data_IF_225821803616
#
_entry.id   IF_225821803616
#
_cell.length_a   1.000
_cell.length_b   1.000
_cell.length_c   1.000
_cell.angle_alpha   90.00
_cell.angle_beta   90.00
_cell.angle_gamma   90.00
#
_symmetry.space_group_name_H-M   'P 1'
#
loop_
_entity.id
_entity.type
_entity.pdbx_description
1 polymer ?
#
# COMPACT_ATOMS: atom_id res chain seq x y z
N UNK A 1 37.04 4.15 -6.81
CA UNK A 1 35.91 4.44 -6.63
C UNK A 1 35.07 4.35 -5.76
N UNK A 2 34.48 5.18 -4.78
CA UNK A 2 33.72 4.41 -3.76
C UNK A 2 32.38 3.95 -3.92
N UNK A 3 31.91 2.58 -3.33
CA UNK A 3 31.38 1.72 -3.45
C UNK A 3 30.10 2.41 -3.60
N UNK A 4 28.88 2.95 -4.10
CA UNK A 4 27.65 3.60 -3.98
C UNK A 4 26.86 2.89 -3.52
N UNK A 5 25.93 2.60 -2.49
CA UNK A 5 24.57 2.05 -2.25
C UNK A 5 23.22 2.02 -3.35
N UNK A 6 23.19 0.90 -3.69
CA UNK A 6 22.24 0.68 -4.89
C UNK A 6 20.62 1.46 -3.86
N UNK A 7 19.71 1.59 -4.69
CA UNK A 7 18.37 2.09 -4.11
C UNK A 7 17.71 1.22 -3.36
N UNK A 8 17.86 -0.01 -3.68
CA UNK A 8 17.17 -1.21 -3.37
C UNK A 8 17.76 -1.45 -1.55
N UNK A 9 19.11 -1.03 -1.21
CA UNK A 9 19.36 -0.80 0.09
C UNK A 9 19.24 -0.21 0.70
N UNK A 10 18.84 1.08 0.19
CA UNK A 10 18.84 2.18 0.96
C UNK A 10 17.38 1.77 1.71
N UNK A 11 16.62 1.90 0.51
CA UNK A 11 14.67 1.13 0.68
C UNK A 11 14.95 0.14 1.73
N UNK A 12 15.77 -0.78 1.83
CA UNK A 12 15.97 -1.84 2.65
C UNK A 12 15.67 -1.28 4.19
N UNK A 13 17.48 -0.46 4.12
CA UNK A 13 17.36 -0.12 5.40
C UNK A 13 16.41 1.07 6.28
N UNK A 14 15.58 1.84 5.39
CA UNK A 14 15.01 2.75 5.57
C UNK A 14 13.33 2.07 6.27
N UNK A 15 13.23 0.90 5.47
CA UNK A 15 11.95 0.49 5.96
C UNK A 15 12.29 -0.36 7.37
N UNK A 16 13.47 -0.85 7.36
CA UNK A 16 13.93 -1.55 8.66
C UNK A 16 14.19 -0.09 9.98
N UNK A 17 14.63 0.82 9.82
CA UNK A 17 14.64 1.86 10.35
C UNK A 17 13.34 2.28 10.85
N UNK A 18 12.15 2.35 9.82
CA UNK A 18 10.81 2.57 9.90
C UNK A 18 10.27 1.66 11.29
N UNK A 19 10.68 0.44 10.41
CA UNK A 19 9.63 -0.75 11.40
C UNK A 19 10.31 -0.47 12.84
N UNK A 20 11.24 -0.47 13.20
CA UNK A 20 12.13 -0.08 14.22
C UNK A 20 11.29 1.35 15.21
N UNK A 21 11.53 2.32 14.56
CA UNK A 21 10.75 3.51 15.37
C UNK A 21 9.27 3.52 15.31
N UNK A 22 8.56 2.58 14.56
CA UNK A 22 6.94 2.54 14.39
C UNK A 22 7.06 2.00 15.83
N UNK A 23 7.57 0.83 15.86
CA UNK A 23 7.50 -0.42 17.48
C UNK A 23 8.30 0.42 18.30
N UNK A 24 8.85 1.81 19.06
CA UNK A 24 8.88 2.47 19.95
C UNK A 24 7.95 3.41 19.94
N UNK A 25 7.13 4.21 18.99
CA UNK A 25 6.47 4.83 19.62
C UNK A 25 4.65 4.04 19.60
N UNK A 26 5.07 3.22 18.97
CA UNK A 26 3.69 2.51 19.09
C UNK A 26 4.02 0.77 19.63
N UNK A 27 3.90 0.54 20.77
CA UNK A 27 4.43 -0.63 21.33
C UNK A 27 3.45 -1.95 20.58
N UNK A 28 1.82 -1.78 20.96
CA UNK A 28 0.91 -2.76 20.36
C UNK A 28 1.22 -3.05 18.70
N UNK A 29 1.97 -2.53 17.48
CA UNK A 29 2.36 -2.93 16.94
C UNK A 29 3.57 -4.27 16.82
N UNK A 30 4.35 -3.82 17.66
CA UNK A 30 5.72 -4.94 18.03
C UNK A 30 4.70 -6.11 18.22
N UNK A 31 3.97 -6.19 19.52
CA UNK A 31 2.81 -7.25 19.75
C UNK A 31 2.07 -7.49 18.65
N UNK A 32 1.71 -6.87 17.42
CA UNK A 32 1.16 -7.32 16.24
C UNK A 32 2.33 -8.38 15.35
N UNK A 33 3.44 -7.67 15.39
CA UNK A 33 4.15 -8.56 14.56
C UNK A 33 4.75 -10.19 15.08
N UNK A 34 4.78 -9.63 16.51
CA UNK A 34 4.44 -11.26 16.98
C UNK A 34 3.48 -12.35 16.87
N UNK A 35 2.39 -11.75 16.33
CA UNK A 35 1.42 -12.79 16.24
C UNK A 35 1.38 -12.89 14.78
N UNK A 36 1.34 -11.72 13.91
CA UNK A 36 1.52 -12.37 12.51
C UNK A 36 2.83 -13.17 11.95
N UNK A 37 4.13 -13.24 12.72
CA UNK A 37 5.16 -13.99 12.64
C UNK A 37 4.64 -15.78 12.98
N UNK A 38 3.90 -15.87 14.52
CA UNK A 38 3.71 -16.95 14.75
C UNK A 38 2.35 -17.46 13.14
N UNK A 39 1.45 -17.04 13.23
CA UNK A 39 0.73 -17.20 12.22
C UNK A 39 1.37 -17.71 11.05
N UNK A 40 2.04 -16.74 10.31
CA UNK A 40 2.70 -17.32 9.04
C UNK A 40 3.74 -18.54 9.25
N UNK A 41 3.93 -18.87 10.44
CA UNK A 41 4.99 -19.62 11.02
C UNK A 41 4.45 -21.29 10.95
N UNK A 42 3.31 -21.35 11.41
CA UNK A 42 2.02 -22.47 11.88
C UNK A 42 1.35 -22.23 10.12
N UNK A 43 0.89 -21.46 9.60
CA UNK A 43 0.87 -21.64 8.09
C UNK A 43 1.91 -22.20 6.78
N UNK A 44 2.60 -22.13 6.98
CA UNK A 44 4.10 -22.67 6.54
C UNK A 44 4.35 -23.81 7.07
N UNK A 45 4.27 -24.60 8.41
CA UNK A 45 4.56 -25.88 9.00
C UNK A 45 3.81 -26.78 8.25
N UNK A 46 2.05 -26.30 8.39
CA UNK A 46 1.23 -26.79 8.11
C UNK A 46 0.25 -26.81 6.47
N UNK A 47 0.98 -25.75 5.58
CA UNK A 47 0.47 -26.14 3.89
C UNK A 47 2.14 -26.39 3.29
N UNK A 48 2.64 -27.41 3.40
CA UNK A 48 3.69 -27.49 2.37
C UNK A 48 3.94 -27.10 0.98
N UNK A 49 2.58 -27.29 0.40
CA UNK A 49 2.36 -27.15 -1.03
C UNK A 49 2.78 -25.19 -1.03
N UNK A 50 1.79 -24.37 0.01
CA UNK A 50 1.65 -23.36 -0.12
C UNK A 50 3.65 -22.39 0.51
N UNK A 51 4.19 -23.52 1.20
CA UNK A 51 5.49 -23.38 1.43
C UNK A 51 6.41 -23.28 0.41
N UNK A 52 6.22 -24.38 -0.59
CA UNK A 52 6.93 -24.76 -1.80
C UNK A 52 6.74 -23.71 -2.69
N UNK A 53 5.36 -23.39 -3.33
CA UNK A 53 4.76 -22.23 -4.10
C UNK A 53 5.64 -20.63 -3.70
N UNK A 54 5.78 -20.38 -2.63
CA UNK A 54 6.68 -18.94 -2.04
C UNK A 54 7.86 -19.27 -2.20
N UNK A 55 8.34 -20.47 -2.07
CA UNK A 55 9.98 -20.50 -2.43
C UNK A 55 10.36 -20.46 -3.97
N UNK A 56 9.34 -21.20 -4.81
CA UNK A 56 9.36 -21.08 -6.14
C UNK A 56 9.77 -19.77 -6.64
N UNK A 57 8.68 -19.12 -6.06
CA UNK A 57 8.42 -17.17 -6.51
C UNK A 57 9.44 -16.73 -5.76
N UNK A 58 10.50 -17.15 -5.17
CA UNK A 58 11.21 -15.88 -3.80
C UNK A 58 10.33 -15.42 -3.39
N UNK A 59 9.25 -15.34 -2.98
CA UNK A 59 8.50 -14.75 -1.92
C UNK A 59 8.34 -15.06 -0.61
N UNK A 60 9.09 -15.78 0.10
CA UNK A 60 9.17 -16.15 0.97
C UNK A 60 9.99 -15.60 2.11
N UNK A 61 11.28 -14.88 1.28
CA UNK A 61 12.24 -13.59 2.17
C UNK A 61 11.00 -12.54 2.45
N UNK A 62 10.70 -12.09 1.18
CA UNK A 62 10.01 -11.01 0.97
C UNK A 62 9.12 -10.95 2.55
N UNK A 63 8.18 -12.22 2.49
CA UNK A 63 7.26 -12.39 4.01
C UNK A 63 7.77 -11.26 5.14
N UNK A 64 8.63 -11.95 5.80
CA UNK A 64 9.21 -11.05 6.77
C UNK A 64 9.85 -9.38 6.63
N UNK A 65 10.01 -8.88 5.89
CA UNK A 65 10.29 -7.18 5.55
C UNK A 65 9.06 -6.71 5.07
N UNK A 66 8.33 -7.42 4.39
CA UNK A 66 7.15 -6.52 3.57
C UNK A 66 6.34 -5.74 4.43
N UNK A 67 6.30 -4.74 4.26
CA UNK A 67 5.73 -3.74 5.01
C UNK A 67 4.94 -2.28 4.10
N UNK A 68 3.84 -2.03 4.28
CA UNK A 68 3.45 -0.77 4.16
C UNK A 68 2.72 0.16 5.13
N UNK A 69 2.71 1.48 4.50
CA UNK A 69 2.55 2.59 5.51
C UNK A 69 1.90 3.63 4.79
N UNK A 70 0.91 4.24 5.78
CA UNK A 70 -0.07 5.70 4.98
C UNK A 70 0.72 6.77 5.49
N UNK A 71 0.99 7.88 4.46
CA UNK A 71 1.05 9.38 5.01
C UNK A 71 0.17 10.04 4.53
N UNK A 72 0.06 11.07 5.18
CA UNK A 72 -0.69 12.34 4.60
C UNK A 72 0.09 13.67 4.53
N UNK A 73 -0.11 14.25 3.50
CA UNK A 73 0.50 15.90 3.10
C UNK A 73 -0.57 16.90 2.97
N UNK A 74 0.09 17.80 3.00
CA UNK A 74 -0.78 19.25 3.06
C UNK A 74 -0.21 20.24 1.68
N UNK A 75 0.99 20.45 0.91
CA UNK A 75 1.42 21.08 0.35
C UNK A 75 1.70 20.30 -1.29
N UNK A 76 1.89 20.96 -1.96
CA UNK A 76 2.26 20.17 -3.48
C UNK A 76 4.10 20.29 -3.51
N UNK A 77 4.06 21.04 -2.82
CA UNK A 77 6.17 21.42 -2.12
C UNK A 77 6.39 20.03 -1.35
N UNK A 78 5.67 19.57 -0.72
CA UNK A 78 5.91 18.27 0.53
C UNK A 78 5.49 17.19 -0.30
N UNK A 79 4.62 16.81 -1.06
CA UNK A 79 4.51 15.82 -2.29
C UNK A 79 5.54 15.88 -3.20
N UNK A 80 5.98 16.34 -3.99
CA UNK A 80 7.10 16.88 -4.71
C UNK A 80 8.19 16.49 -4.25
N UNK A 81 8.86 16.39 -3.09
CA UNK A 81 9.76 16.50 -2.08
C UNK A 81 9.61 14.86 -1.77
N UNK A 82 9.00 14.36 -1.18
CA UNK A 82 8.61 13.27 -0.99
C UNK A 82 8.92 12.13 -1.89
N UNK A 83 8.50 12.35 -3.74
CA UNK A 83 8.68 11.94 -4.59
C UNK A 83 9.91 12.10 -5.08
N UNK A 84 10.48 12.79 -4.44
CA UNK A 84 11.94 12.92 -4.96
C UNK A 84 13.31 11.90 -4.11
N UNK A 85 12.35 12.18 -2.50
CA UNK A 85 12.84 11.06 -0.97
C UNK A 85 12.83 9.68 -1.65
N UNK A 86 11.38 9.43 -2.22
CA UNK A 86 11.45 8.10 -2.30
C UNK A 86 12.05 7.44 -3.54
N UNK A 87 12.22 8.44 -4.75
CA UNK A 87 12.91 7.73 -5.92
C UNK A 87 14.38 7.70 -5.27
N UNK A 88 14.70 8.35 -4.77
CA UNK A 88 16.49 7.69 -4.36
C UNK A 88 16.45 6.09 -3.77
N UNK A 89 15.18 5.58 -3.00
CA UNK A 89 14.84 4.52 -2.31
C UNK A 89 14.40 3.28 -3.85
N UNK A 90 14.39 3.76 -5.10
CA UNK A 90 13.83 3.31 -5.79
C UNK A 90 12.21 2.57 -6.28
N UNK A 91 11.38 3.58 -5.41
CA UNK A 91 10.30 3.98 -5.41
C UNK A 91 9.50 5.16 -6.51
N UNK A 92 8.41 4.59 -7.10
CA UNK A 92 7.26 4.84 -8.31
C UNK A 92 5.77 5.31 -7.51
N UNK A 93 5.43 6.74 -7.63
CA UNK A 93 4.67 6.55 -7.63
C UNK A 93 3.55 5.73 -8.80
N UNK A 94 2.72 5.02 -7.97
CA UNK A 94 1.33 3.83 -8.83
C UNK A 94 0.23 4.06 -8.33
N UNK A 95 -0.92 4.31 -9.36
CA UNK A 95 -2.06 4.56 -9.31
C UNK A 95 -2.57 6.13 -9.06
N UNK A 96 -3.91 6.35 -9.18
CA UNK A 96 -4.32 7.42 -8.67
C UNK A 96 -5.52 7.19 -8.05
N UNK A 97 -5.88 7.89 -7.02
CA UNK A 97 -6.84 7.00 -6.08
C UNK A 97 -7.40 8.88 -5.63
N UNK A 98 -8.93 8.75 -5.58
CA UNK A 98 -9.79 10.24 -5.51
C UNK A 98 -10.52 9.88 -3.87
N UNK A 99 -10.49 9.83 -3.15
CA UNK A 99 -10.80 9.55 -1.93
C UNK A 99 -12.35 10.91 -1.48
N UNK A 100 -12.09 11.69 -2.35
CA UNK A 100 -13.14 12.97 -2.26
C UNK A 100 -14.66 12.27 -2.25
N UNK A 101 -14.47 11.36 -3.10
CA UNK A 101 -15.91 10.77 -3.57
C UNK A 101 -16.68 9.70 -2.67
N UNK A 102 -15.52 10.04 -1.02
CA UNK A 102 -16.09 8.90 -0.07
C UNK A 102 -16.21 9.76 1.34
N UNK A 103 -16.43 11.23 0.42
CA UNK A 103 -16.06 12.45 1.61
C UNK A 103 -14.95 12.67 2.70
N UNK A 104 -13.31 12.15 2.06
CA UNK A 104 -12.40 11.89 3.00
C UNK A 104 -11.71 12.87 1.51
N UNK A 105 -11.30 14.40 2.17
CA UNK A 105 -10.74 15.25 1.74
C UNK A 105 -9.45 15.36 0.76
N UNK A 106 -9.17 14.05 0.49
CA UNK A 106 -7.58 14.16 -0.43
C UNK A 106 -7.95 13.51 -1.47
N UNK A 107 -6.55 13.30 -2.58
CA UNK A 107 -6.38 12.52 -3.65
C UNK A 107 -5.06 11.79 -3.04
N UNK A 108 -4.70 10.86 -3.89
CA UNK A 108 -3.53 10.09 -3.48
C UNK A 108 -3.01 9.42 -4.50
N UNK A 109 -1.89 8.45 -4.26
CA UNK A 109 -0.75 7.46 -4.70
C UNK A 109 -0.59 6.64 -3.86
N UNK A 110 0.41 5.27 -4.31
CA UNK A 110 0.84 5.13 -3.52
C UNK A 110 2.56 4.83 -4.16
N UNK A 111 3.61 4.88 -3.58
CA UNK A 111 5.09 5.08 -4.04
C UNK A 111 5.48 3.38 -3.35
N UNK A 112 5.96 2.69 -4.35
CA UNK A 112 5.90 1.51 -4.30
C UNK A 112 7.45 1.35 -5.41
N UNK A 113 8.45 -0.01 -5.45
CA UNK A 113 9.03 -0.77 -6.37
C UNK A 113 8.18 -0.89 -7.46
N UNK A 114 8.81 -0.58 -8.78
CA UNK A 114 7.78 -1.63 -9.94
C UNK A 114 8.59 -2.58 -10.46
N UNK A 115 9.79 -2.77 -10.31
CA UNK A 115 10.74 -4.13 -10.80
C UNK A 115 10.65 -5.53 -10.14
N UNK A 116 10.63 -5.98 -10.77
CA UNK A 116 10.53 -7.81 -10.06
C UNK A 116 11.71 -8.38 -8.90
N UNK A 117 12.74 -7.88 -9.31
CA UNK A 117 13.75 -7.96 -8.37
C UNK A 117 13.80 -7.12 -7.04
N UNK A 118 13.25 -5.67 -7.15
CA UNK A 118 13.25 -4.86 -6.06
C UNK A 118 11.93 -5.42 -5.23
N UNK A 119 10.65 -5.93 -5.88
CA UNK A 119 9.87 -6.45 -5.35
C UNK A 119 10.02 -7.59 -4.56
N UNK A 120 10.92 -8.58 -5.10
CA UNK A 120 11.25 -9.82 -4.86
C UNK A 120 12.36 -9.32 -2.85
N UNK A 121 12.88 -8.67 -3.07
CA UNK A 121 14.61 -8.53 -2.21
C UNK A 121 13.18 -6.99 -1.29
N UNK A 122 12.31 -6.28 -1.56
CA UNK A 122 11.80 -5.76 -0.34
C UNK A 122 10.53 -4.63 -0.91
N UNK A 123 9.26 -5.15 -0.71
CA UNK A 123 8.09 -4.95 -1.06
C UNK A 123 7.91 -3.54 -0.26
N UNK A 124 8.78 -2.43 0.21
CA UNK A 124 8.39 -1.50 0.88
C UNK A 124 7.35 -0.54 0.11
N UNK A 125 6.16 -0.49 0.75
CA UNK A 125 5.13 0.79 0.19
C UNK A 125 4.74 1.87 1.29
N UNK A 126 4.52 3.00 0.59
CA UNK A 126 3.46 3.96 0.96
C UNK A 126 2.57 4.40 0.54
N UNK A 127 1.66 4.59 0.54
CA UNK A 127 0.23 5.60 0.29
C UNK A 127 0.03 6.44 1.02
N UNK A 128 0.34 7.62 -0.31
CA UNK A 128 0.64 8.92 0.22
C UNK A 128 -0.74 9.69 -0.73
N UNK A 129 -1.56 10.80 0.56
CA UNK A 129 -2.55 11.40 0.06
C UNK A 129 -1.85 12.64 0.58
N UNK A 130 -2.76 13.77 -0.42
CA UNK A 130 -2.23 14.98 -0.20
C UNK A 130 -3.71 15.70 -0.35
N UNK A 131 -3.84 16.86 0.85
CA UNK A 131 -4.74 17.12 1.24
C UNK A 131 -5.48 18.08 0.14
N UNK A 132 -6.62 18.07 0.18
CA UNK A 132 -7.68 19.05 -0.97
C UNK A 132 -8.08 20.12 -0.32
N UNK A 133 -7.25 21.49 -0.03
CA UNK A 133 -7.60 22.29 0.92
C UNK A 133 -9.16 23.08 0.33
N UNK A 134 -9.16 22.69 -0.99
CA UNK A 134 -10.62 23.25 -1.83
C UNK A 134 -11.67 22.46 -1.04
N UNK A 135 -11.57 21.64 -0.84
CA UNK A 135 -12.75 20.89 0.27
C UNK A 135 -12.92 21.46 1.16
N UNK A 136 -12.15 22.20 1.93
CA UNK A 136 -13.10 22.93 3.23
C UNK A 136 -13.87 24.31 2.83
N UNK A 137 -14.93 23.74 3.51
CA UNK A 137 -16.31 24.87 3.32
C UNK A 137 -16.03 26.11 4.02
N UNK A 138 -15.81 26.24 4.74
CA UNK A 138 -15.22 27.61 5.16
C UNK A 138 -13.77 28.33 4.91
N UNK A 139 -14.06 29.68 3.58
CA UNK A 139 -13.08 30.36 3.36
C UNK A 139 -11.98 31.23 4.15
N UNK A 140 -12.32 31.34 5.18
CA UNK A 140 -11.50 32.08 6.36
C UNK A 140 -10.79 30.56 7.52
N UNK A 141 -11.34 29.60 7.31
CA UNK A 141 -10.42 28.86 7.65
C UNK A 141 -9.73 27.81 7.05
N UNK A 142 -10.09 27.90 5.51
CA UNK A 142 -9.15 27.47 4.24
C UNK A 142 -8.20 28.37 4.15
N UNK A 143 -7.85 29.71 4.37
CA UNK A 143 -6.71 30.51 4.25
C UNK A 143 -5.75 30.49 5.12
N UNK A 144 -6.88 30.02 6.43
CA UNK A 144 -5.59 29.47 7.98
C UNK A 144 -5.19 28.54 7.91
N UNK A 145 -5.62 27.99 7.26
CA UNK A 145 -5.50 26.22 6.92
C UNK A 145 -3.61 26.31 5.87
N UNK A 146 -4.25 27.14 4.95
CA UNK A 146 -3.28 26.95 4.07
C UNK A 146 -2.02 27.84 4.29
N UNK A 147 -2.51 28.91 5.49
CA UNK A 147 -1.03 29.24 5.94
C UNK A 147 -0.46 28.71 6.80
N UNK A 148 -1.10 27.73 7.81
CA UNK A 148 0.16 27.25 8.86
C UNK A 148 0.53 25.88 7.95
N UNK A 149 0.49 25.59 6.85
CA UNK A 149 0.77 24.51 5.74
C UNK A 149 2.00 25.00 5.17
N UNK A 150 1.99 26.39 4.70
CA UNK A 150 2.94 27.44 4.01
C UNK A 150 3.98 27.73 5.32
N UNK A 151 4.07 28.13 6.38
CA UNK A 151 5.07 28.23 7.22
C UNK A 151 5.64 27.05 8.15
N UNK A 152 5.25 25.77 7.29
CA UNK A 152 6.07 24.48 7.83
C UNK A 152 7.02 23.93 6.63
N UNK A 153 8.08 23.19 7.05
CA UNK A 153 8.62 21.92 6.66
C UNK A 153 8.99 20.66 7.17
N UNK A 154 8.37 20.12 6.93
CA UNK A 154 8.27 18.51 7.32
C UNK A 154 9.68 17.84 7.01
N UNK A 155 10.59 18.68 6.31
CA UNK A 155 12.26 18.11 6.01
C UNK A 155 13.00 18.32 6.84
N UNK A 156 13.87 17.18 7.62
CA UNK A 156 14.97 18.47 7.99
C UNK A 156 16.11 18.86 6.61
N UNK A 157 16.47 20.28 6.73
CA UNK A 157 17.71 20.94 6.27
C UNK A 157 18.96 20.15 5.80
N UNK A 158 19.30 19.20 6.34
CA UNK A 158 20.22 17.51 5.94
C UNK A 158 19.51 17.27 5.05
N UNK A 159 18.21 16.47 5.28
CA UNK A 159 17.80 15.65 4.69
C UNK A 159 17.79 16.02 2.88
N UNK A 160 17.28 17.61 3.18
CA UNK A 160 17.52 18.62 1.51
C UNK A 160 19.02 18.65 0.70
N UNK A 161 19.71 18.84 2.04
CA UNK A 161 21.39 19.19 1.78
C UNK A 161 21.55 17.52 1.11
N UNK A 162 21.01 16.29 1.32
CA UNK A 162 21.76 15.11 0.95
C UNK A 162 20.57 14.48 -0.36
N UNK A 163 19.91 15.28 -0.40
CA UNK A 163 18.79 14.83 -1.53
C UNK A 163 19.59 15.40 -3.07
N UNK A 164 19.95 16.80 -2.53
CA UNK A 164 21.01 17.54 -3.51
C UNK A 164 21.91 16.94 -4.18
N UNK A 165 23.17 16.42 -2.82
CA UNK A 165 23.97 15.74 -2.88
C UNK A 165 23.94 14.28 -4.13
N UNK A 166 23.08 13.66 -3.71
CA UNK A 166 22.56 12.49 -4.56
C UNK A 166 22.02 13.21 -5.61
N UNK A 167 21.64 14.11 -6.19
CA UNK A 167 21.51 14.20 -7.72
C UNK A 167 22.99 15.15 -8.13
N UNK A 168 23.37 15.40 -7.26
CA UNK A 168 24.87 15.93 -8.04
C UNK A 168 26.29 14.90 -8.03
N UNK A 169 25.95 13.91 -7.44
CA UNK A 169 27.12 12.91 -7.71
C UNK A 169 26.63 11.58 -7.98
N UNK A 170 24.86 11.49 -8.39
CA UNK A 170 24.57 10.32 -9.15
C UNK A 170 24.05 8.83 -8.02
N UNK A 171 24.51 8.97 -6.79
CA UNK A 171 24.57 8.14 -5.69
C UNK A 171 24.62 8.28 -4.27
N UNK A 172 24.51 7.32 -3.10
CA UNK A 172 25.21 7.80 -1.94
C UNK A 172 26.26 6.49 -1.81
N UNK A 173 27.04 6.95 -0.63
CA UNK A 173 27.89 6.12 -0.21
C UNK A 173 27.43 5.55 1.07
N UNK A 174 27.77 4.27 1.64
CA UNK A 174 27.17 3.56 2.89
C UNK A 174 27.27 4.40 3.68
N UNK A 175 28.38 5.71 4.24
CA UNK A 175 27.96 6.54 5.23
C UNK A 175 26.38 7.72 4.99
N UNK A 176 26.86 8.02 4.03
CA UNK A 176 25.49 9.05 2.86
C UNK A 176 24.42 8.02 3.06
N UNK A 177 24.02 7.59 3.01
CA UNK A 177 22.78 6.48 2.96
C UNK A 177 22.51 6.39 4.56
N UNK A 178 23.13 6.04 5.36
CA UNK A 178 22.47 5.98 6.86
C UNK A 178 22.20 7.02 6.97
N UNK A 179 23.22 8.04 6.80
CA UNK A 179 22.70 9.65 7.81
C UNK A 179 21.08 9.72 6.79
N UNK A 180 21.40 9.54 5.56
CA UNK A 180 20.24 9.93 4.55
C UNK A 180 18.84 9.16 5.29
N UNK A 181 19.17 7.96 5.65
CA UNK A 181 17.88 7.17 6.13
C UNK A 181 17.49 7.85 7.68
N UNK A 182 18.40 8.25 8.55
CA UNK A 182 18.42 9.01 9.37
C UNK A 182 17.65 10.42 9.74
N UNK A 183 18.16 11.44 8.67
CA UNK A 183 17.70 12.47 8.51
C UNK A 183 15.91 12.27 7.60
N UNK A 184 15.73 11.21 7.11
CA UNK A 184 14.55 11.32 6.38
C UNK A 184 13.10 10.58 7.16
N UNK A 185 13.78 9.92 8.10
CA UNK A 185 12.66 9.34 9.58
C UNK A 185 12.44 10.20 10.05
N UNK A 186 12.98 11.39 9.85
CA UNK A 186 12.63 12.54 11.32
C UNK A 186 10.95 13.47 10.63
N UNK A 187 10.91 13.25 9.16
CA UNK A 187 9.09 13.11 8.60
C UNK A 187 8.49 12.25 8.95
N UNK A 188 8.37 11.37 9.33
CA UNK A 188 7.72 10.05 9.76
C UNK A 188 7.01 9.88 11.72
N UNK A 189 8.15 10.94 12.07
CA UNK A 189 8.09 10.89 13.45
C UNK A 189 6.64 11.69 14.20
N UNK A 190 6.01 10.42 14.85
CA UNK A 190 5.34 11.59 15.97
C UNK A 190 5.37 12.60 16.66
N UNK A 191 4.83 13.89 16.65
CA UNK A 191 5.20 15.02 17.60
C UNK A 191 3.80 15.33 18.07
N UNK A 192 4.34 15.37 19.72
CA UNK A 192 2.96 15.91 20.66
C UNK A 192 2.33 16.78 20.82
N UNK A 193 3.53 17.97 19.97
CA UNK A 193 3.16 19.52 20.21
C UNK A 193 2.41 20.04 18.68
N UNK A 194 1.42 20.14 19.01
CA UNK A 194 0.57 21.00 17.56
C UNK A 194 0.64 22.58 16.99
N UNK A 195 1.24 22.62 15.81
CA UNK A 195 1.42 24.32 15.67
C UNK A 195 0.16 25.20 15.96
N UNK A 196 -0.73 24.46 15.97
CA UNK A 196 -1.72 25.23 16.43
C UNK A 196 -2.43 25.13 17.82
N UNK A 197 -3.31 26.55 18.07
CA UNK A 197 -4.27 26.50 19.21
C UNK A 197 -5.32 25.45 19.08
N UNK A 198 -5.87 25.22 20.22
CA UNK A 198 -6.99 23.94 20.62
C UNK A 198 -8.41 24.83 19.56
N UNK A 199 -8.16 26.09 19.70
CA UNK A 199 -9.44 26.50 19.08
C UNK A 199 -9.83 26.24 17.71
N UNK A 200 -8.08 26.51 16.95
CA UNK A 200 -8.39 25.82 15.20
C UNK A 200 -8.09 24.77 14.82
N UNK A 201 -7.84 23.40 15.91
CA UNK A 201 -7.75 22.27 16.16
C UNK A 201 -9.34 21.67 15.96
N UNK A 202 -9.87 22.72 16.94
CA UNK A 202 -11.17 21.80 16.70
C UNK A 202 -12.14 22.65 15.40
N UNK A 203 -12.25 23.52 15.09
CA UNK A 203 -12.34 23.85 13.91
C UNK A 203 -12.34 23.16 12.80
N UNK A 204 -11.15 22.79 12.58
CA UNK A 204 -10.71 22.03 11.39
C UNK A 204 -10.87 20.32 11.37
N UNK A 205 -11.04 19.73 13.09
CA UNK A 205 -11.49 18.56 13.36
C UNK A 205 -13.06 18.64 12.93
N UNK A 206 -13.82 19.44 13.44
CA UNK A 206 -15.04 19.20 13.03
C UNK A 206 -15.54 19.52 11.31
N UNK A 207 -14.68 19.85 10.61
CA UNK A 207 -14.83 20.03 9.29
C UNK A 207 -14.30 18.48 8.58
N UNK A 208 -13.38 18.02 9.11
CA UNK A 208 -12.91 16.19 9.00
C UNK A 208 -11.87 16.53 9.80
N UNK A 209 -11.76 14.96 10.31
CA UNK A 209 -10.21 14.75 11.42
C UNK A 209 -9.37 14.65 10.44
N UNK A 210 -9.25 14.13 9.46
CA UNK A 210 -8.27 14.13 8.41
C UNK A 210 -7.36 15.46 8.57
N UNK A 211 -8.62 16.16 8.21
CA UNK A 211 -7.95 17.60 7.70
C UNK A 211 -6.94 18.47 9.13
N UNK A 212 -7.44 18.04 10.20
CA UNK A 212 -6.62 18.41 11.50
C UNK A 212 -5.67 17.91 11.30
N UNK A 213 -5.64 16.53 11.13
CA UNK A 213 -4.25 15.19 11.19
C UNK A 213 -3.35 15.99 10.38
N UNK A 214 -3.40 16.36 9.78
CA UNK A 214 -2.60 16.91 8.24
C UNK A 214 -1.97 18.46 8.60
N UNK A 215 -3.32 19.36 8.92
CA UNK A 215 -2.86 20.78 9.22
C UNK A 215 -2.12 21.20 10.71
N UNK A 216 -2.26 20.58 11.45
CA UNK A 216 -2.08 20.78 12.92
C UNK A 216 -0.80 20.44 13.61
N UNK A 217 -0.02 19.33 12.93
CA UNK A 217 1.67 19.22 13.20
C UNK A 217 2.40 19.41 12.64
N UNK A 218 3.95 19.60 12.96
CA UNK A 218 4.97 19.86 12.65
C UNK A 218 5.10 18.76 11.17
N UNK A 219 5.39 17.85 11.16
CA UNK A 219 5.10 16.72 10.50
C UNK A 219 4.55 15.88 9.94
N UNK A 220 4.63 15.47 8.57
CA UNK A 220 3.46 14.11 8.33
C UNK A 220 3.69 12.62 8.76
N UNK A 221 3.59 12.73 9.84
CA UNK A 221 3.66 11.27 10.84
C UNK A 221 3.14 10.19 10.29
N UNK A 222 3.91 9.14 10.30
CA UNK A 222 3.04 7.88 9.61
C UNK A 222 2.56 7.49 10.83
N UNK A 223 1.28 7.10 9.97
CA UNK A 223 -0.24 6.77 10.06
C UNK A 223 -0.40 5.09 10.99
N UNK A 224 -0.20 4.52 10.15
CA UNK A 224 0.11 3.47 10.73
C UNK A 224 1.56 2.11 9.83
N UNK A 225 1.58 1.35 9.99
CA UNK A 225 2.57 0.42 9.09
C UNK A 225 1.90 -1.04 9.12
N UNK A 226 1.97 -1.61 8.34
CA UNK A 226 1.59 -3.14 8.05
C UNK A 226 1.94 -4.21 7.64
N UNK A 227 2.40 -5.20 8.89
CA UNK A 227 3.09 -6.47 8.03
C UNK A 227 1.74 -7.39 7.06
N UNK A 228 2.55 -7.72 6.01
CA UNK A 228 1.62 -9.06 5.41
C UNK A 228 1.58 -10.42 6.38
N UNK A 229 0.18 -10.80 6.30
CA UNK A 229 0.14 -12.50 6.91
C UNK A 229 -0.68 -13.50 5.76
N UNK A 230 -0.30 -14.96 6.09
CA UNK A 230 -0.82 -15.70 5.02
C UNK A 230 -1.87 -15.99 5.89
N UNK A 231 -2.45 -15.63 6.66
CA UNK A 231 -4.02 -16.21 6.86
C UNK A 231 -4.30 -14.70 8.11
N UNK A 232 -5.25 -13.89 7.69
CA UNK A 232 -5.69 -12.80 8.15
C UNK A 232 -6.85 -13.45 9.02
N UNK A 233 -7.73 -13.91 8.82
CA UNK A 233 -8.82 -14.68 9.56
C UNK A 233 -8.50 -15.31 10.42
N UNK A 234 -7.21 -15.71 10.91
CA UNK A 234 -6.32 -16.57 12.21
C UNK A 234 -5.67 -15.65 12.67
N UNK A 235 -4.95 -14.21 12.16
CA UNK A 235 -4.61 -13.18 12.78
C UNK A 235 -5.90 -12.36 13.77
N UNK A 236 -7.01 -12.68 12.96
CA UNK A 236 -7.93 -11.59 13.48
C UNK A 236 -8.51 -12.42 15.03
N UNK A 237 -9.20 -13.62 14.92
CA UNK A 237 -9.51 -14.77 15.49
C UNK A 237 -8.55 -14.46 17.15
N UNK A 238 -7.21 -14.50 16.97
CA UNK A 238 -6.20 -14.33 17.88
C UNK A 238 -5.58 -13.10 18.46
N UNK A 239 -6.28 -11.47 17.69
CA UNK A 239 -5.78 -10.63 18.14
C UNK A 239 -6.30 -10.22 19.80
N UNK A 240 -7.43 -10.63 20.23
CA UNK A 240 -7.54 -10.97 21.56
C UNK A 240 -7.05 -11.49 22.57
N UNK A 241 -6.44 -12.51 22.42
CA UNK A 241 -5.58 -13.51 23.16
C UNK A 241 -3.97 -12.87 23.34
N UNK A 242 -3.56 -11.91 22.51
CA UNK A 242 -2.84 -11.15 22.48
C UNK A 242 -2.96 -9.64 22.91
N UNK A 243 -4.16 -9.42 23.60
CA UNK A 243 -4.19 -8.01 24.07
C UNK A 243 -4.72 -6.91 23.14
N UNK A 244 -4.71 -7.43 21.83
CA UNK A 244 -5.42 -6.48 20.85
C UNK A 244 -6.65 -6.45 21.07
N UNK A 245 -6.98 -4.80 20.63
CA UNK A 245 -8.91 -4.93 20.29
C UNK A 245 -8.80 -4.90 18.73
N UNK A 246 -9.76 -5.88 18.03
CA UNK A 246 -9.67 -6.15 16.46
C UNK A 246 -10.72 -4.96 15.68
N UNK A 247 -10.57 -4.33 15.16
CA UNK A 247 -11.85 -4.09 13.91
C UNK A 247 -12.90 -5.10 13.85
N UNK A 248 -14.26 -4.60 13.76
CA UNK A 248 -15.46 -5.93 14.04
C UNK A 248 -15.23 -6.32 12.32
N UNK A 249 -15.03 -6.22 11.35
CA UNK A 249 -14.74 -6.74 10.03
C UNK A 249 -13.34 -6.89 9.41
N UNK A 250 -13.20 -7.69 8.66
CA UNK A 250 -11.89 -7.65 7.77
C UNK A 250 -12.90 -7.32 6.14
N UNK A 251 -11.32 -6.48 6.06
CA UNK A 251 -12.60 -5.93 4.79
C UNK A 251 -11.85 -6.89 3.47
N UNK A 252 -12.62 -6.32 2.09
CA UNK A 252 -11.85 -7.22 1.16
C UNK A 252 -12.78 -8.37 0.73
N UNK A 253 -11.94 -8.89 -0.24
CA UNK A 253 -13.20 -10.24 -0.46
C UNK A 253 -13.09 -11.78 0.42
N UNK A 254 -13.91 -12.28 0.14
CA UNK A 254 -13.83 -13.72 1.17
C UNK A 254 -12.28 -14.12 1.74
N UNK A 255 -12.46 -15.30 2.08
CA UNK A 255 -11.46 -16.40 2.37
C UNK A 255 -11.97 -17.12 0.99
N UNK A 256 -10.17 -17.47 0.02
CA UNK A 256 -10.54 -18.23 -0.89
C UNK A 256 -9.06 -18.83 -1.18
N UNK A 257 -9.64 -19.93 -1.53
CA UNK A 257 -8.76 -21.05 -2.28
C UNK A 257 -7.08 -20.39 -2.97
N UNK A 258 -7.95 -19.35 -3.96
CA UNK A 258 -6.98 -18.25 -4.66
C UNK A 258 -7.29 -17.17 -4.06
N UNK A 259 -6.25 -16.86 -3.01
CA UNK A 259 -6.62 -15.26 -2.69
C UNK A 259 -6.61 -14.46 -3.83
N UNK A 260 -7.60 -13.37 -3.90
CA UNK A 260 -7.42 -12.11 -4.47
C UNK A 260 -7.24 -10.50 -4.07
N UNK A 261 -6.43 -10.05 -4.52
CA UNK A 261 -6.29 -8.90 -4.30
C UNK A 261 -5.70 -8.19 -3.07
N UNK A 262 -6.29 -7.59 -1.93
CA UNK A 262 -6.20 -7.19 -0.90
C UNK A 262 -7.17 -7.30 0.16
N UNK A 263 -6.72 -8.00 1.30
CA UNK A 263 -7.44 -8.55 2.66
C UNK A 263 -7.04 -7.59 3.36
N UNK A 264 -7.94 -6.79 4.59
CA UNK A 264 -7.08 -6.11 5.55
C UNK A 264 -8.08 -5.80 6.73
N UNK A 265 -7.54 -5.29 7.83
CA UNK A 265 -8.01 -5.45 9.27
C UNK A 265 -6.92 -5.22 10.55
N UNK A 266 -7.73 -4.60 11.02
CA UNK A 266 -6.51 -3.45 11.95
C UNK A 266 -7.04 -3.69 13.58
N UNK A 267 -6.07 -3.45 14.73
CA UNK A 267 -6.80 -2.97 15.81
C UNK A 267 -7.07 -1.02 15.82
N UNK A 268 -8.60 -1.17 16.78
CA UNK A 268 -9.21 0.19 16.98
C UNK A 268 -7.65 1.39 17.15
N UNK A 269 -7.65 2.56 16.48
CA UNK A 269 -6.98 3.55 16.23
C UNK A 269 -6.60 4.11 17.76
N UNK A 270 -5.79 4.34 18.29
CA UNK A 270 -5.48 5.25 19.59
C UNK A 270 -5.57 6.41 19.67
N UNK A 271 -5.80 6.86 20.97
CA UNK A 271 -5.83 8.09 21.21
C UNK A 271 -4.39 8.80 22.77
N UNK A 272 -3.71 9.28 21.70
CA UNK A 272 -2.52 10.33 21.98
C UNK A 272 -3.01 11.31 22.27
N UNK A 273 -2.04 11.72 23.85
CA UNK A 273 -1.89 12.77 24.09
C UNK A 273 -1.17 14.03 23.30
N UNK A 274 -1.84 14.71 23.03
CA UNK A 274 -1.55 15.94 22.42
C UNK A 274 -1.45 17.48 23.69
N UNK A 275 -0.53 18.25 23.33
CA UNK A 275 -0.09 19.20 23.61
C UNK A 275 -0.65 20.39 22.40
N UNK A 276 -1.47 21.31 22.73
CA UNK A 276 -1.98 22.42 21.79
C UNK A 276 -0.83 24.00 22.26
N UNK A 277 -0.73 24.74 21.11
CA UNK A 277 0.09 25.90 21.16
C UNK A 277 -1.13 26.64 22.00
N UNK A 278 0.05 27.39 23.39
CA UNK A 278 -1.22 28.03 24.53
C UNK A 278 -1.15 27.26 25.64
N UNK A 279 -0.45 26.23 25.50
CA UNK A 279 0.16 25.07 26.81
C UNK A 279 -1.40 24.02 26.85
N UNK A 280 -2.59 24.33 26.60
CA UNK A 280 -3.63 23.39 26.91
C UNK A 280 -3.15 21.97 26.13
N UNK A 281 -3.68 20.83 26.90
CA UNK A 281 -3.52 19.45 27.08
C UNK A 281 -4.75 18.46 25.68
N UNK A 282 -5.09 17.88 25.06
CA UNK A 282 -5.98 17.08 24.18
C UNK A 282 -5.58 15.74 23.85
N UNK A 283 -6.34 15.60 23.24
CA UNK A 283 -5.77 14.28 22.61
C UNK A 283 -6.30 14.08 21.58
N UNK A 284 -5.38 13.63 20.46
CA UNK A 284 -5.76 13.45 19.14
C UNK A 284 -5.54 11.95 18.60
N UNK A 285 -6.39 11.19 17.56
CA UNK A 285 -6.63 10.14 17.39
C UNK A 285 -6.37 9.56 15.67
N UNK A 286 -5.22 9.25 15.49
CA UNK A 286 -4.33 9.12 14.12
C UNK A 286 -3.50 7.56 13.86
N UNK A 287 -3.17 7.41 14.67
CA UNK A 287 -2.35 5.92 14.44
C UNK A 287 -2.90 4.96 14.91
N UNK A 288 -2.57 3.70 14.51
CA UNK A 288 -2.97 2.07 14.30
C UNK A 288 -2.30 1.40 14.09
N UNK A 289 -2.37 -0.12 14.38
CA UNK A 289 -1.74 -1.41 13.32
C UNK A 289 -3.11 -1.76 12.88
N UNK A 290 -2.15 -2.39 11.40
CA UNK A 290 -2.94 -2.59 10.17
C UNK A 290 -2.34 -4.00 9.94
N UNK A 291 -2.90 -4.99 9.09
CA UNK A 291 -2.59 -6.17 8.69
C UNK A 291 -2.96 -6.66 7.65
N UNK A 292 -2.27 -6.80 6.69
CA UNK A 292 -2.78 -7.07 4.88
C UNK A 292 -2.43 -8.67 5.04
N UNK A 293 -3.42 -9.82 4.04
CA UNK A 293 -3.33 -10.70 3.47
C UNK A 293 -3.54 -10.22 1.93
N UNK A 294 -2.33 -10.72 1.09
CA UNK A 294 -1.84 -10.19 -0.36
C UNK A 294 -2.71 -11.33 -0.92
N UNK A 295 -3.34 -11.11 -2.43
CA UNK A 295 -3.65 -12.49 -3.43
C UNK A 295 -3.30 -12.29 -4.54
N UNK A 296 -3.68 -12.72 -5.66
CA UNK A 296 -3.42 -12.56 -6.97
C UNK A 296 -3.88 -11.25 -7.85
N UNK A 297 -3.07 -10.35 -8.69
CA UNK A 297 -3.47 -9.01 -8.81
C UNK A 297 -4.48 -9.81 -10.36
N UNK A 298 -5.39 -9.07 -10.86
CA UNK A 298 -6.41 -9.05 -11.36
C UNK A 298 -6.51 -7.98 -12.71
N UNK A 299 -6.78 -8.85 -13.59
CA UNK A 299 -6.99 -8.00 -14.94
C UNK A 299 -8.11 -6.84 -15.06
N UNK A 300 -8.19 -6.42 -15.76
CA UNK A 300 -9.16 -4.89 -15.53
C UNK A 300 -10.65 -6.12 -15.78
N UNK A 301 -10.95 -7.30 -16.39
CA UNK A 301 -12.10 -7.94 -16.82
C UNK A 301 -12.17 -8.46 -15.14
N UNK A 302 -10.99 -8.89 -14.71
CA UNK A 302 -11.10 -9.68 -13.38
C UNK A 302 -11.55 -8.61 -12.41
N UNK A 303 -11.36 -7.68 -12.14
CA UNK A 303 -10.98 -6.19 -11.46
C UNK A 303 -12.97 -6.14 -11.46
N UNK A 304 -13.76 -6.03 -12.94
CA UNK A 304 -14.68 -5.32 -13.43
C UNK A 304 -15.91 -6.20 -12.61
N UNK A 305 -15.33 -7.51 -12.27
CA UNK A 305 -16.24 -8.72 -12.18
C UNK A 305 -15.83 -8.70 -10.52
N UNK A 306 -14.81 -8.56 -9.46
CA UNK A 306 -14.81 -8.20 -8.53
C UNK A 306 -15.41 -7.32 -8.01
N UNK A 307 -15.17 -5.71 -8.65
CA UNK A 307 -16.03 -4.92 -7.64
C UNK A 307 -17.68 -4.75 -7.83
N UNK A 308 -17.91 -5.82 -8.81
CA UNK A 308 -19.68 -5.62 -9.06
C UNK A 308 -19.77 -7.06 -7.74
N UNK A 309 -18.88 -7.74 -7.67
CA UNK A 309 -19.52 -8.65 -6.44
C UNK A 309 -19.53 -8.35 -4.59
N UNK A 310 -18.42 -7.50 -4.71
CA UNK A 310 -18.54 -6.71 -3.65
C UNK A 310 -19.70 -5.59 -3.13
N UNK A 311 -19.70 -5.20 -4.12
CA UNK A 311 -20.79 -3.85 -4.29
C UNK A 311 -22.18 -4.50 -4.11
N UNK A 312 -22.24 -5.73 -4.71
CA UNK A 312 -23.53 -6.84 -4.41
C UNK A 312 -23.51 -7.18 -2.91
N UNK A 313 -22.82 -8.13 -2.02
CA UNK A 313 -21.75 -8.14 -0.74
C UNK A 313 -22.46 -7.12 0.24
N UNK A 314 -21.87 -5.47 -0.06
CA UNK A 314 -22.18 -4.54 0.81
C UNK A 314 -21.34 -4.47 2.40
N UNK A 315 -21.72 -4.18 3.19
CA UNK A 315 -20.83 -4.22 4.63
C UNK A 315 -22.10 -4.32 5.78
N UNK A 316 -21.48 -5.53 6.20
CA UNK A 316 -22.15 -6.53 7.53
C UNK A 316 -21.87 -5.81 8.51
N UNK A 317 -22.72 -6.07 9.56
CA UNK A 317 -22.78 -5.28 10.75
C UNK A 317 -21.42 -6.48 11.89
N UNK A 318 -21.26 -7.33 11.84
CA UNK A 318 -20.17 -8.12 12.26
C UNK A 318 -19.42 -9.01 11.37
N UNK A 319 -18.50 -9.62 11.76
CA UNK A 319 -17.41 -10.62 11.00
C UNK A 319 -17.47 -11.56 10.69
N UNK A 320 -18.36 -12.17 11.38
CA UNK A 320 -18.87 -13.78 10.87
C UNK A 320 -19.90 -13.74 10.10
N UNK A 321 -21.20 -12.81 10.09
CA UNK A 321 -22.42 -12.86 9.09
C UNK A 321 -21.55 -12.01 8.02
N UNK A 322 -20.87 -10.95 7.72
CA UNK A 322 -20.28 -10.70 6.69
C UNK A 322 -19.53 -11.36 5.52
N UNK A 323 -18.39 -11.94 6.14
CA UNK A 323 -17.82 -13.19 5.83
C UNK A 323 -18.68 -14.11 5.24
N UNK A 324 -19.54 -14.99 5.61
CA UNK A 324 -20.63 -15.83 5.07
C UNK A 324 -21.47 -14.98 4.11
N UNK A 325 -21.81 -14.07 3.84
CA UNK A 325 -22.70 -12.84 2.81
C UNK A 325 -21.73 -13.25 1.90
N UNK A 326 -19.98 -12.54 1.86
CA UNK A 326 -19.25 -12.15 0.78
C UNK A 326 -18.79 -13.89 0.13
N UNK A 327 -18.69 -15.28 0.98
CA UNK A 327 -18.60 -16.13 0.93
C UNK A 327 -19.80 -16.65 -0.52
N UNK A 328 -20.78 -16.38 -0.44
CA UNK A 328 -21.88 -16.74 -0.70
C UNK A 328 -22.11 -16.08 -2.16
N UNK A 329 -21.71 -14.66 -2.35
CA UNK A 329 -21.88 -13.94 -3.13
C UNK A 329 -20.81 -13.81 -4.06
N UNK A 330 -19.71 -13.96 -3.80
CA UNK A 330 -17.90 -14.69 -4.55
C UNK A 330 -18.28 -16.14 -4.51
N UNK A 331 -19.15 -17.16 -4.57
CA UNK A 331 -19.42 -18.32 -5.28
C UNK A 331 -19.28 -18.12 -7.07
N UNK A 332 -19.77 -16.70 -7.51
CA UNK A 332 -19.95 -16.41 -8.64
C UNK A 332 -18.04 -15.70 -9.67
N UNK A 333 -17.24 -15.77 -8.34
CA UNK A 333 -15.77 -15.53 -9.24
C UNK A 333 -15.29 -16.97 -8.85
N UNK A 334 -14.72 -17.28 -10.16
CA UNK A 334 -13.94 -18.77 -10.01
C UNK A 334 -12.53 -18.75 -8.98
N UNK A 335 -12.76 -20.02 -8.37
CA UNK A 335 -11.63 -20.20 -7.15
C UNK A 335 -10.43 -21.03 -7.54
N UNK A 336 -9.81 -21.04 -8.80
CA UNK A 336 -9.07 -22.34 -9.05
C UNK A 336 -7.97 -21.06 -10.28
N UNK A 337 -6.45 -21.57 -9.51
CA UNK A 337 -5.87 -20.59 -10.96
C UNK A 337 -6.14 -21.04 -12.37
N UNK A 338 -6.37 -22.38 -12.87
CA UNK A 338 -6.07 -22.89 -13.77
C UNK A 338 -7.76 -21.84 -14.52
N UNK A 339 -9.02 -21.37 -13.83
CA UNK A 339 -9.77 -21.22 -14.41
C UNK A 339 -9.75 -19.36 -14.21
N UNK A 340 -8.87 -19.04 -13.47
CA UNK A 340 -8.44 -17.95 -13.46
C UNK A 340 -7.83 -17.62 -14.87
N UNK A 341 -6.82 -17.97 -15.18
CA UNK A 341 -5.94 -17.94 -15.97
C UNK A 341 -6.66 -18.10 -17.49
N UNK A 342 -8.03 -19.45 -17.77
CA UNK A 342 -8.34 -19.45 -18.81
C UNK A 342 -9.73 -18.72 -19.17
N UNK A 343 -9.83 -18.14 -18.25
CA UNK A 343 -10.75 -16.87 -18.16
C UNK A 343 -10.26 -15.62 -18.34
N UNK A 344 -9.39 -15.61 -18.33
CA UNK A 344 -8.29 -14.33 -18.60
C UNK A 344 -8.99 -13.18 -16.85
N UNK A 345 -9.15 -13.59 -16.12
CA UNK A 345 -8.94 -12.70 -14.60
C UNK A 345 -8.22 -12.60 -14.03
N UNK A 346 -7.16 -13.05 -13.77
CA UNK A 346 -5.88 -12.74 -13.34
C UNK A 346 -4.62 -12.92 -13.86
N UNK A 347 -3.61 -12.02 -13.41
CA UNK A 347 -2.44 -12.06 -13.98
C UNK A 347 -1.66 -12.90 -13.38
N UNK A 348 -0.64 -14.04 -14.50
CA UNK A 348 0.33 -14.88 -14.00
C UNK A 348 1.67 -14.49 -14.82
N UNK A 349 3.11 -14.75 -13.74
CA UNK A 349 3.66 -14.55 -14.30
C UNK A 349 4.41 -16.34 -14.90
N UNK A 350 5.20 -16.71 -16.47
CA UNK A 350 5.50 -17.69 -16.93
C UNK A 350 6.93 -18.27 -16.50
N UNK A 351 7.21 -19.45 -16.60
CA UNK A 351 8.51 -19.77 -16.30
C UNK A 351 8.80 -21.16 -16.64
N UNK A 352 10.27 -21.34 -17.36
CA UNK A 352 10.68 -22.76 -18.05
C UNK A 352 10.91 -23.43 -16.71
N UNK A 353 10.96 -24.47 -16.65
CA UNK A 353 11.25 -25.79 -15.82
C UNK A 353 12.70 -26.46 -16.84
N UNK A 354 13.51 -26.41 -15.41
CA UNK A 354 14.44 -27.40 -16.62
C UNK A 354 14.50 -27.97 -17.75
N UNK A 355 13.03 -28.79 -17.52
CA UNK A 355 12.50 -30.14 -18.55
C UNK A 355 12.07 -28.96 -19.71
N UNK A 356 11.24 -27.82 -19.33
CA UNK A 356 10.66 -27.19 -20.39
C UNK A 356 12.06 -26.48 -21.20
N UNK A 357 13.00 -26.04 -20.59
CA UNK A 357 14.09 -25.52 -20.75
C UNK A 357 15.01 -26.59 -22.30
N UNK A 358 14.57 -27.61 -22.09
CA UNK A 358 15.26 -28.34 -22.95
C UNK A 358 14.49 -29.39 -23.63
N UNK A 359 13.01 -28.47 -23.84
CA UNK A 359 12.07 -28.79 -24.63
C UNK A 359 11.99 -27.11 -25.39
N UNK A 360 12.71 -26.28 -25.32
CA UNK A 360 12.28 -24.81 -25.93
C UNK A 360 11.67 -24.69 -27.18
N UNK A 361 12.76 -25.41 -28.27
CA UNK A 361 12.61 -25.53 -29.35
C UNK A 361 11.19 -25.82 -29.69
N UNK A 362 10.14 -26.76 -29.51
CA UNK A 362 8.79 -27.09 -29.18
C UNK A 362 7.96 -26.15 -28.48
N UNK A 363 8.22 -25.02 -28.09
CA UNK A 363 7.42 -23.52 -27.73
C UNK A 363 7.54 -22.39 -28.77
N UNK A 364 6.40 -22.16 -29.16
CA UNK A 364 6.27 -21.48 -30.43
C UNK A 364 5.17 -20.24 -30.17
N UNK A 365 5.58 -18.77 -30.49
CA UNK A 365 4.54 -17.47 -30.14
C UNK A 365 3.52 -17.98 -30.52
N UNK A 366 2.26 -17.69 -29.85
CA UNK A 366 0.83 -17.90 -29.37
C UNK A 366 0.66 -19.39 -29.32
N UNK A 367 1.16 -20.18 -28.89
CA UNK A 367 0.93 -21.47 -27.74
C UNK A 367 0.13 -21.18 -26.92
N UNK A 368 -0.98 -21.72 -26.43
CA UNK A 368 -1.71 -22.03 -25.58
C UNK A 368 -0.27 -22.89 -24.85
N UNK A 369 -0.28 -22.00 -23.23
CA UNK A 369 0.88 -22.37 -22.46
C UNK A 369 0.24 -23.54 -21.53
N UNK A 370 -1.22 -24.02 -21.85
CA UNK A 370 -1.81 -24.84 -20.66
C UNK A 370 -1.40 -26.59 -20.82
N UNK A 371 -1.01 -27.07 -22.56
CA UNK A 371 -0.31 -28.01 -22.21
C UNK A 371 1.13 -28.25 -21.94
N UNK A 372 2.02 -27.02 -22.31
CA UNK A 372 3.05 -27.49 -21.10
C UNK A 372 2.90 -26.78 -20.29
N UNK A 373 2.27 -26.56 -19.10
CA UNK A 373 1.94 -26.39 -17.58
C UNK A 373 1.49 -28.25 -17.26
N UNK A 374 0.62 -28.57 -17.99
CA UNK A 374 0.31 -30.18 -17.92
C UNK A 374 2.00 -31.20 -17.78
N UNK A 375 2.39 -30.26 -18.75
CA UNK A 375 3.72 -31.70 -19.09
C UNK A 375 4.81 -30.93 -17.99
N UNK A 376 4.94 -30.29 -17.54
CA UNK A 376 5.64 -29.64 -16.26
C UNK A 376 7.04 -29.16 -17.11
N UNK A 377 6.65 -28.48 -18.17
CA UNK A 377 7.78 -27.74 -18.97
C UNK A 377 7.53 -25.61 -18.27
N UNK A 378 6.03 -26.00 -18.58
CA UNK A 378 6.17 -24.27 -17.63
C UNK A 378 5.69 -24.47 -16.31
N UNK A 379 5.66 -23.26 -15.39
CA UNK A 379 5.24 -23.30 -14.17
C UNK A 379 4.59 -21.60 -14.50
N UNK A 380 3.14 -21.73 -14.85
CA UNK A 380 2.60 -20.75 -14.21
C UNK A 380 2.39 -20.14 -12.48
N UNK A 381 2.95 -19.07 -12.18
CA UNK A 381 2.61 -18.66 -10.66
C UNK A 381 1.90 -16.92 -11.27
N UNK A 382 0.64 -16.88 -10.10
CA UNK A 382 0.02 -16.17 -9.71
C UNK A 382 0.65 -14.43 -9.65
N UNK A 383 0.80 -13.66 -9.75
CA UNK A 383 1.50 -12.27 -9.81
C UNK A 383 0.81 -11.88 -8.68
N UNK A 384 1.78 -11.51 -7.20
CA UNK A 384 1.15 -10.89 -5.93
C UNK A 384 0.68 -9.09 -6.62
N UNK A 385 -0.33 -9.06 -6.19
CA UNK A 385 -0.96 -7.39 -6.09
C UNK A 385 -0.16 -6.81 -4.98
N UNK A 386 0.03 -5.77 -5.58
CA UNK A 386 1.20 -4.76 -5.01
C UNK A 386 0.73 -3.44 -5.07
N UNK A 387 -0.84 -3.05 -5.21
CA UNK A 387 -1.14 -1.68 -5.08
C UNK A 387 -2.45 -1.75 -3.94
N UNK A 388 -3.24 -1.05 -4.13
CA UNK A 388 -4.45 -0.77 -2.69
C UNK A 388 -5.58 -0.68 -3.52
N UNK A 389 -6.44 -0.77 -2.23
CA UNK A 389 -7.99 -0.66 -2.49
C UNK A 389 -8.86 0.43 -1.70
N UNK A 390 -7.98 1.69 -1.11
CA UNK A 390 -8.54 2.67 -0.62
C UNK A 390 -10.54 2.63 -0.85
N UNK A 391 -10.73 2.63 -1.34
CA UNK A 391 -12.30 2.79 -1.33
C UNK A 391 -12.90 2.29 -0.47
N UNK A 392 -12.24 0.84 -0.80
CA UNK A 392 -13.23 -0.79 0.05
C UNK A 392 -12.62 -0.12 1.13
N UNK A 393 -11.53 0.29 1.97
CA UNK A 393 -11.07 0.92 3.24
C UNK A 393 -12.10 2.02 3.69
N UNK A 394 -12.41 2.58 2.84
CA UNK A 394 -12.99 3.40 3.61
C UNK A 394 -14.72 3.11 3.46
N UNK A 395 -15.09 2.01 3.49
CA UNK A 395 -16.53 1.41 3.33
C UNK A 395 -17.35 1.54 2.24
N UNK A 396 -16.76 2.69 1.17
CA UNK A 396 -17.24 2.36 -0.12
C UNK A 396 -17.00 2.07 -1.49
N UNK A 397 -17.79 1.38 -2.35
CA UNK A 397 -17.55 0.65 -3.21
C UNK A 397 -16.88 1.21 -4.56
N UNK A 398 -16.02 1.08 -5.42
CA UNK A 398 -16.17 1.36 -6.54
C UNK A 398 -17.21 1.66 -7.78
N UNK A 399 -17.69 0.32 -7.08
CA UNK A 399 -19.32 0.59 -8.19
C UNK A 399 -20.39 1.87 -7.92
N UNK A 400 -20.32 1.85 -6.93
CA UNK A 400 -20.91 3.40 -5.90
C UNK A 400 -20.66 4.85 -6.75
N UNK A 401 -19.14 4.59 -7.74
CA UNK A 401 -18.91 5.33 -8.41
C UNK A 401 -19.35 5.81 -9.86
N UNK A 402 -20.63 4.88 -10.20
CA UNK A 402 -21.26 4.59 -10.93
C UNK A 402 -21.38 5.92 -11.77
N UNK A 403 -20.58 5.65 -13.62
CA UNK A 403 -20.66 6.27 -14.49
C UNK A 403 -21.37 7.38 -14.80
N UNK A 404 -21.88 8.35 -14.88
CA UNK A 404 -22.08 9.50 -15.75
C UNK A 404 -20.36 10.31 -16.02
N UNK A 405 -20.75 10.59 -17.65
CA UNK A 405 -19.85 11.47 -18.31
C UNK A 405 -19.56 12.95 -17.38
N UNK A 406 -19.74 13.45 -16.46
CA UNK A 406 -19.64 14.26 -15.39
C UNK A 406 -18.76 13.42 -14.40
N UNK A 407 -18.64 12.57 -13.92
CA UNK A 407 -18.24 12.27 -12.83
C UNK A 407 -17.00 11.75 -13.47
N UNK A 408 -16.13 11.15 -14.89
CA UNK A 408 -14.87 11.22 -15.48
C UNK A 408 -13.91 12.37 -15.90
N UNK A 409 -14.78 13.32 -16.15
CA UNK A 409 -14.39 14.59 -16.54
C UNK A 409 -13.61 15.32 -15.06
N UNK A 410 -14.62 15.03 -14.12
CA UNK A 410 -14.16 15.72 -12.92
C UNK A 410 -13.18 14.82 -12.11
N UNK A 411 -13.17 13.15 -12.33
CA UNK A 411 -11.56 12.34 -12.35
C UNK A 411 -10.58 13.15 -12.90
N UNK A 412 -10.38 13.55 -13.79
CA UNK A 412 -9.69 13.53 -15.12
C UNK A 412 -8.94 15.16 -14.44
N UNK A 413 -10.18 16.32 -13.90
CA UNK A 413 -9.00 17.02 -13.47
C UNK A 413 -8.12 16.95 -12.27
N UNK A 414 -9.06 16.07 -11.33
CA UNK A 414 -8.26 16.21 -10.11
C UNK A 414 -7.18 15.49 -10.47
N UNK A 415 -7.42 14.50 -11.07
CA UNK A 415 -5.53 13.98 -11.36
C UNK A 415 -4.70 14.36 -11.84
N UNK A 416 -5.03 15.03 -12.87
CA UNK A 416 -3.81 16.42 -13.38
C UNK A 416 -3.61 17.20 -12.67
N UNK A 417 -4.46 17.75 -11.22
CA UNK A 417 -4.18 18.63 -10.54
C UNK A 417 -2.97 17.72 -9.35
N UNK A 418 -2.97 16.69 -9.31
CA UNK A 418 -2.67 15.87 -8.40
C UNK A 418 -0.96 15.37 -9.17
N UNK A 419 -1.41 15.08 -10.21
CA UNK A 419 0.26 14.95 -11.10
C UNK A 419 1.06 16.38 -11.01
N UNK A 420 0.48 17.69 -11.71
CA UNK A 420 0.72 18.69 -10.93
C UNK A 420 1.60 18.27 -10.34
N UNK A 421 1.21 19.27 -9.30
CA UNK A 421 1.19 18.86 -7.42
C UNK A 421 2.67 17.92 -7.15
N UNK A 422 2.24 16.71 -7.96
CA UNK A 422 3.65 15.55 -7.60
C UNK A 422 4.23 15.46 -8.45
N UNK A 423 4.87 16.34 -9.76
CA UNK A 423 5.51 17.00 -10.30
C UNK A 423 6.27 15.98 -11.80
N UNK A 424 5.04 14.75 -11.95
CA UNK A 424 5.35 13.71 -12.84
C UNK A 424 4.04 12.64 -12.81
N UNK A 425 3.73 12.27 -13.82
CA UNK A 425 2.72 11.49 -14.20
C UNK A 425 2.58 9.83 -13.04
N UNK A 426 1.82 9.94 -12.55
CA UNK A 426 1.58 8.01 -11.91
C UNK A 426 1.43 7.29 -12.70
N UNK A 427 2.17 6.12 -12.68
CA UNK A 427 1.94 4.85 -13.41
C UNK A 427 0.92 4.44 -13.75
N UNK A 428 0.10 3.24 -14.59
CA UNK A 428 -0.32 2.87 -14.59
C UNK A 428 -0.36 1.23 -13.69
N UNK A 429 -0.84 0.91 -13.25
CA UNK A 429 -0.89 -0.53 -12.14
C UNK A 429 -0.85 -1.55 -12.94
N UNK A 430 -1.95 -1.38 -14.17
CA UNK A 430 -2.76 -2.50 -14.91
C UNK A 430 -1.69 -2.81 -15.91
N UNK A 431 -1.15 -1.63 -16.69
CA UNK A 431 0.03 -1.87 -17.48
C UNK A 431 1.17 -2.71 -16.71
N UNK A 432 1.63 -2.29 -15.50
CA UNK A 432 2.66 -2.88 -14.80
C UNK A 432 2.59 -4.33 -14.76
N UNK A 433 1.46 -5.50 -14.46
CA UNK A 433 1.08 -6.31 -14.32
C UNK A 433 1.24 -6.72 -15.41
N UNK A 434 0.52 -6.33 -16.48
CA UNK A 434 0.53 -6.97 -17.95
C UNK A 434 1.78 -6.96 -18.86
N UNK A 435 2.42 -6.19 -18.76
CA UNK A 435 4.08 -5.68 -19.07
C UNK A 435 4.54 -7.15 -18.46
N UNK A 436 4.64 -6.85 -16.87
CA UNK A 436 5.54 -8.26 -16.36
C UNK A 436 4.91 -9.84 -17.07
N UNK A 437 4.02 -9.89 -17.24
CA UNK A 437 3.20 -11.27 -17.89
C UNK A 437 3.80 -11.46 -18.85
N UNK A 438 3.54 -10.49 -19.69
CA UNK A 438 3.93 -10.62 -21.14
C UNK A 438 5.48 -10.79 -21.32
N UNK A 439 6.46 -9.89 -20.48
CA UNK A 439 7.83 -10.06 -20.59
C UNK A 439 8.00 -11.89 -20.00
N UNK A 440 7.35 -12.02 -19.03
CA UNK A 440 7.73 -13.78 -18.53
C UNK A 440 7.18 -14.85 -19.90
N UNK A 441 6.12 -14.42 -20.75
CA UNK A 441 5.91 -15.58 -21.73
C UNK A 441 6.74 -15.16 -23.04
N UNK A 442 7.75 -14.30 -23.32
CA UNK A 442 8.24 -13.99 -23.78
C UNK A 442 9.39 -14.77 -23.98
N UNK A 443 9.75 -15.29 -22.59
CA UNK A 443 11.20 -15.32 -21.51
C UNK A 443 10.72 -16.85 -22.30
N UNK A 444 9.73 -17.46 -22.58
CA UNK A 444 9.02 -19.07 -22.40
C UNK A 444 8.92 -19.43 -23.58
N UNK A 445 9.39 -18.34 -24.69
CA UNK A 445 8.91 -18.36 -26.63
C UNK A 445 7.47 -18.29 -26.65
N UNK A 446 6.78 -17.97 -25.38
CA UNK A 446 4.98 -18.04 -25.72
C UNK A 446 4.63 -16.69 -26.71
N UNK A 447 5.49 -15.74 -26.94
CA UNK A 447 5.22 -14.34 -27.67
C UNK A 447 6.78 -14.26 -28.40
#
# INVERSE_FOLDING_TARGET
>A
MAHTLSADDIREEFSQAMSAMYQQEVPQYGTLLALVADVNLAVLENNTRLHEQLANADELARLNVERHGAIRVGTAEELSTLCRMFAIMGMEPVGYYDLSVANVPVHSTAFRPVDDAALQRNPFRIFTSLLRLELIDDPNLRQKAAKILADRDIFTPRCRALMNLHDEQGGFTAQQAQEFVREALETFRWHRHTTVDQETYQALNQQHRLIADVVCFPGCHINHLTPRTLDIDRVQELMSDYGIEPKAVIEGPPRRAVPLLLRQTSFKALEEPVQFAGESNGTHTARFGEIEQRGVALTPKGRALYDKLLSEAGVGKDNLTHQQHLQEVFKAFPDSEFLLRQQGLAWFRYRLTPTGDAHRLAIHPGDDPQPFIERGWIIAQPITYEDFLPVSAAGIFQSNLGGDGQTRTQGNASRDAFETALGRQVLDEFSLYEEASLHSKRRCGLL
#
